data_IF_638006271407
#
_entry.id   IF_638006271407
#
_cell.length_a   1.000
_cell.length_b   1.000
_cell.length_c   1.000
_cell.angle_alpha   90.00
_cell.angle_beta   90.00
_cell.angle_gamma   90.00
#
_symmetry.space_group_name_H-M   'P 1'
#
loop_
_entity.id
_entity.type
_entity.pdbx_description
1 polymer ?
#
# COMPACT_ATOMS: atom_id res chain seq x y z
N UNK A 1 1.16 -17.04 -20.16
CA UNK A 1 -0.43 -16.55 -19.03
C UNK A 1 0.93 -15.63 -17.68
N UNK A 2 1.24 -14.68 -17.90
CA UNK A 2 1.84 -13.98 -16.49
C UNK A 2 0.44 -13.62 -15.87
N UNK A 3 0.20 -14.50 -14.70
CA UNK A 3 -0.52 -14.74 -13.57
C UNK A 3 -0.38 -13.38 -12.82
N UNK A 4 -1.94 -13.43 -12.14
CA UNK A 4 -1.99 -11.73 -11.80
C UNK A 4 -1.03 -12.16 -10.29
N UNK A 5 -0.23 -11.73 -9.97
CA UNK A 5 0.25 -11.47 -8.50
C UNK A 5 -0.22 -11.06 -7.86
N UNK A 6 -0.90 -11.16 -6.77
CA UNK A 6 -1.52 -10.40 -5.76
C UNK A 6 -1.12 -9.09 -5.22
N UNK A 7 -0.21 -8.48 -5.52
CA UNK A 7 0.93 -7.69 -5.31
C UNK A 7 0.37 -6.52 -5.99
N UNK A 8 -0.54 -6.52 -7.39
CA UNK A 8 -0.57 -5.31 -7.81
C UNK A 8 -1.99 -5.12 -7.29
N UNK A 9 -2.67 -5.69 -6.66
CA UNK A 9 -3.97 -5.43 -5.99
C UNK A 9 -4.26 -4.85 -4.47
N UNK A 10 -4.61 -3.49 -4.73
CA UNK A 10 -5.22 -2.78 -3.14
C UNK A 10 -6.19 -2.73 -3.09
N UNK A 11 -5.94 -3.75 -1.98
CA UNK A 11 -7.32 -4.35 -1.39
C UNK A 11 -7.87 -3.21 -0.30
N UNK A 12 -7.33 -2.27 0.57
CA UNK A 12 -8.09 -1.44 1.08
C UNK A 12 -6.71 -0.54 1.37
N UNK A 13 -7.43 1.05 1.66
CA UNK A 13 -6.59 2.40 2.06
C UNK A 13 -5.64 2.48 3.13
N UNK A 14 -5.03 2.71 2.90
CA UNK A 14 -4.46 2.92 5.02
C UNK A 14 -4.86 4.62 5.00
N UNK A 15 -4.89 5.02 6.56
CA UNK A 15 -5.57 6.24 7.23
C UNK A 15 -4.25 7.56 6.06
N UNK A 16 -4.96 8.40 5.31
CA UNK A 16 -4.30 9.09 5.30
C UNK A 16 -4.08 10.27 6.01
N UNK A 17 -5.34 10.41 7.01
CA UNK A 17 -5.07 11.50 8.40
C UNK A 17 -3.54 11.59 9.01
N UNK A 18 -2.84 10.80 9.02
CA UNK A 18 -1.00 10.99 9.71
C UNK A 18 -0.41 11.46 8.59
N UNK A 19 -0.54 12.65 7.91
CA UNK A 19 0.21 13.46 6.83
C UNK A 19 0.44 12.67 5.66
N UNK A 20 -0.29 11.72 5.54
CA UNK A 20 0.06 10.22 4.26
C UNK A 20 1.18 10.22 4.88
N UNK A 21 1.21 9.47 6.03
CA UNK A 21 2.24 8.83 6.59
C UNK A 21 1.78 7.29 7.42
N UNK A 22 2.67 6.41 7.52
CA UNK A 22 1.80 5.25 8.68
C UNK A 22 2.97 4.91 9.35
N UNK A 23 3.22 4.84 10.61
CA UNK A 23 3.83 3.67 11.50
C UNK A 23 4.07 2.55 11.08
N UNK A 24 4.93 1.69 11.18
CA UNK A 24 4.71 0.12 10.64
C UNK A 24 5.78 -0.54 11.52
N UNK A 25 4.78 -1.79 12.24
CA UNK A 25 5.84 -2.58 13.47
C UNK A 25 5.56 -3.89 12.63
N UNK A 26 7.37 -4.28 12.78
CA UNK A 26 7.71 -5.41 11.49
C UNK A 26 7.72 -7.15 12.91
N UNK A 27 7.76 -8.10 12.61
CA UNK A 27 7.47 -9.15 13.54
C UNK A 27 8.61 -9.41 14.66
N UNK A 28 9.88 -8.72 14.03
CA UNK A 28 11.10 -8.69 14.67
C UNK A 28 11.45 -7.33 15.71
N UNK A 29 10.22 -6.47 15.96
CA UNK A 29 9.78 -5.70 16.98
C UNK A 29 10.47 -4.25 15.82
N UNK A 30 11.02 -3.93 14.98
CA UNK A 30 11.34 -3.20 14.13
C UNK A 30 10.08 -2.00 13.95
N UNK A 31 10.28 -0.61 14.22
CA UNK A 31 9.21 0.28 13.71
C UNK A 31 10.00 1.25 12.72
N UNK A 32 9.15 1.34 11.79
CA UNK A 32 9.63 2.24 10.48
C UNK A 32 8.48 3.12 10.32
N UNK A 33 8.89 4.72 9.88
CA UNK A 33 7.45 5.23 9.53
C UNK A 33 7.60 5.74 7.92
N UNK A 34 6.56 5.27 7.48
CA UNK A 34 6.93 5.38 5.53
C UNK A 34 5.74 6.41 5.10
N UNK A 35 6.11 7.40 4.05
CA UNK A 35 5.47 7.80 3.65
C UNK A 35 4.76 7.38 2.50
N UNK A 36 3.56 7.85 2.35
CA UNK A 36 3.11 7.17 1.27
C UNK A 36 3.24 7.81 -0.07
N UNK A 37 3.73 6.82 -1.23
CA UNK A 37 4.13 8.34 -2.25
C UNK A 37 3.33 8.05 -3.73
N UNK A 38 2.25 6.89 -3.94
CA UNK A 38 1.43 6.66 -4.61
C UNK A 38 0.09 7.45 -4.31
N UNK A 39 -0.07 8.37 -5.21
CA UNK A 39 -1.34 8.98 -5.35
C UNK A 39 -2.60 7.92 -5.37
N UNK A 40 -2.65 6.76 -5.82
CA UNK A 40 -3.59 5.67 -6.26
C UNK A 40 -3.81 5.52 -4.17
N UNK A 41 -2.54 5.51 -3.46
CA UNK A 41 -2.58 4.84 -2.11
C UNK A 41 -3.73 5.96 -0.85
N UNK A 42 -3.35 6.98 -1.38
CA UNK A 42 -3.92 7.93 -1.25
C UNK A 42 -4.76 8.90 -1.39
N UNK A 43 -5.98 8.25 -1.80
CA UNK A 43 -6.53 9.64 -3.04
C UNK A 43 -7.16 10.72 -2.25
N UNK A 44 -7.75 11.78 -2.53
CA UNK A 44 -8.68 12.74 -1.78
C UNK A 44 -9.84 12.21 -1.19
N UNK A 45 -9.93 12.56 -0.10
CA UNK A 45 -11.46 11.88 0.74
C UNK A 45 -12.12 13.06 0.72
N UNK A 46 -13.87 12.47 -0.09
CA UNK A 46 -14.67 13.64 -0.10
C UNK A 46 -15.80 12.87 1.10
N UNK A 47 -16.05 13.97 1.90
CA UNK A 47 -17.61 13.38 2.98
C UNK A 47 -18.88 13.11 1.47
N UNK A 48 -18.77 12.01 2.25
CA UNK A 48 -20.01 11.09 1.48
C UNK A 48 -19.97 10.40 0.67
N UNK A 49 -18.57 10.23 0.00
CA UNK A 49 -18.58 9.54 -1.31
C UNK A 49 -17.18 8.60 -0.81
N UNK A 50 -17.98 7.06 -0.94
CA UNK A 50 -16.55 5.83 -0.61
C UNK A 50 -15.84 5.61 -1.86
N UNK A 51 -14.97 5.27 -1.25
CA UNK A 51 -14.02 4.91 -2.29
C UNK A 51 -14.33 3.22 -2.60
N UNK A 52 -13.29 3.46 -3.93
CA UNK A 52 -13.48 1.97 -4.43
C UNK A 52 -12.31 1.10 -4.03
N UNK A 53 -12.81 0.07 -3.70
CA UNK A 53 -12.01 -0.78 -3.11
C UNK A 53 -11.56 -2.16 -3.80
N UNK A 54 -10.34 -2.50 -3.45
CA UNK A 54 -10.13 -3.79 -4.65
C UNK A 54 -9.02 -3.19 -6.24
N UNK A 55 -8.41 -2.59 -5.94
CA UNK A 55 -8.49 -1.96 -7.01
C UNK A 55 -6.76 -2.28 -7.73
N UNK A 56 -6.52 -2.56 -8.54
CA UNK A 56 -5.24 -3.06 -9.33
C UNK A 56 -4.62 -1.35 -10.06
N UNK A 57 -3.58 -1.65 -9.15
CA UNK A 57 -2.46 -0.43 -8.96
C UNK A 57 -1.39 -0.87 -9.50
N UNK A 58 -0.94 -1.24 -10.50
CA UNK A 58 0.23 -1.98 -11.14
C UNK A 58 1.35 -1.24 -11.34
N UNK A 59 2.46 -1.34 -10.53
CA UNK A 59 3.72 -0.49 -10.29
C UNK A 59 3.39 0.68 -8.99
N UNK A 60 2.52 0.04 -8.35
CA UNK A 60 2.68 1.40 -6.84
C UNK A 60 3.80 1.11 -6.15
N UNK A 61 4.48 2.19 -6.38
CA UNK A 61 5.54 2.45 -5.22
C UNK A 61 5.40 1.80 -3.83
N UNK A 62 4.43 2.23 -3.32
CA UNK A 62 4.26 1.64 -1.81
C UNK A 62 3.77 0.25 -1.79
N UNK A 63 3.09 -0.17 -2.52
CA UNK A 63 2.96 -1.73 -2.23
C UNK A 63 4.38 -2.55 -3.03
N UNK A 64 5.11 -1.88 -3.77
CA UNK A 64 6.55 -2.37 -3.64
C UNK A 64 7.37 -2.44 -2.58
N UNK A 65 7.17 -1.09 -2.15
CA UNK A 65 7.76 -0.86 -0.43
C UNK A 65 7.38 -1.97 0.51
N UNK A 66 5.82 -2.50 0.78
CA UNK A 66 5.19 -2.97 1.69
C UNK A 66 6.12 -4.47 1.24
N UNK A 67 6.02 -5.06 0.40
CA UNK A 67 6.62 -6.41 -0.51
C UNK A 67 8.16 -6.44 0.27
N UNK A 68 8.68 -5.75 -0.45
CA UNK A 68 10.22 -5.50 0.36
C UNK A 68 10.29 -5.61 1.60
N UNK A 69 9.46 -5.44 2.38
CA UNK A 69 9.71 -5.33 3.55
C UNK A 69 8.58 -6.14 5.04
N UNK A 70 8.26 -7.26 3.71
CA UNK A 70 7.47 -8.59 3.96
C UNK A 70 8.58 -9.41 3.88
N UNK A 71 8.09 -10.70 4.39
CA UNK A 71 8.56 -11.83 3.82
C UNK A 71 7.90 -12.61 2.63
N UNK A 72 7.76 -11.91 1.73
CA UNK A 72 6.92 -12.10 0.64
C UNK A 72 8.55 -12.31 -0.53
N UNK A 73 8.12 -13.57 -1.39
CA UNK A 73 8.81 -13.65 -2.33
C UNK A 73 8.87 -13.02 -3.49
N UNK A 74 10.23 -12.07 -3.48
CA UNK A 74 10.10 -10.86 -4.24
C UNK A 74 11.14 -11.68 -5.50
N UNK A 75 10.00 -12.20 -6.46
CA UNK A 75 10.46 -12.51 -7.74
C UNK A 75 11.26 -10.45 -8.22
N UNK A 76 12.89 -10.63 -8.18
CA UNK A 76 13.52 -9.87 -9.25
C UNK A 76 13.67 -10.14 -10.62
#
# INVERSE_FOLDING_TARGET
MRGFTLIELLVDYPASCHNNAARIAFADGHLEIHKWLDSRTIPPLTKGRELKLNLFTPQNLDMLWMQEHSSDLVSR
#
